data_IF_957537254099
#
_entry.id   IF_957537254099
#
_cell.length_a   1.000
_cell.length_b   1.000
_cell.length_c   1.000
_cell.angle_alpha   90.00
_cell.angle_beta   90.00
_cell.angle_gamma   90.00
#
_symmetry.space_group_name_H-M   'P 1'
#
loop_
_entity.id
_entity.type
_entity.pdbx_description
1 polymer ?
#
# COMPACT_ATOMS: atom_id res chain seq x y z
N UNK A 1 7.37 -39.97 -77.44
CA UNK A 1 6.21 -38.99 -77.28
C UNK A 1 6.82 -39.03 -75.61
N UNK A 2 7.39 -38.11 -75.06
CA UNK A 2 7.96 -37.99 -73.44
C UNK A 2 6.82 -37.16 -72.31
N UNK A 3 6.39 -38.25 -71.80
CA UNK A 3 5.17 -37.54 -70.86
C UNK A 3 6.13 -37.20 -69.45
N UNK A 4 7.20 -35.86 -69.19
CA UNK A 4 7.20 -35.90 -67.75
C UNK A 4 5.99 -35.52 -66.59
N UNK A 5 6.22 -36.16 -65.62
CA UNK A 5 5.29 -35.54 -64.12
C UNK A 5 5.45 -35.41 -63.64
N UNK A 6 5.13 -33.51 -62.88
CA UNK A 6 5.70 -32.80 -62.41
C UNK A 6 5.30 -33.20 -61.08
N UNK A 7 6.55 -33.92 -59.83
CA UNK A 7 6.12 -33.70 -58.94
C UNK A 7 6.01 -32.65 -57.79
N UNK A 8 4.43 -32.12 -57.36
CA UNK A 8 4.37 -30.61 -56.65
C UNK A 8 4.74 -31.50 -55.32
N UNK A 9 5.83 -30.11 -54.98
CA UNK A 9 6.07 -30.45 -54.20
C UNK A 9 5.73 -29.60 -52.85
N UNK A 10 4.71 -29.81 -51.96
CA UNK A 10 4.09 -28.94 -51.17
C UNK A 10 4.56 -28.88 -50.09
N UNK A 11 5.26 -27.71 -50.32
CA UNK A 11 5.69 -26.92 -48.49
C UNK A 11 4.52 -26.08 -47.67
N UNK A 12 4.96 -26.68 -47.16
CA UNK A 12 3.65 -26.47 -46.04
C UNK A 12 4.87 -25.64 -44.47
N UNK A 13 4.11 -24.64 -44.98
CA UNK A 13 5.02 -23.44 -44.17
C UNK A 13 4.53 -23.58 -42.69
N UNK A 14 5.11 -23.98 -42.06
CA UNK A 14 4.83 -24.31 -40.50
C UNK A 14 5.26 -22.60 -39.93
N UNK A 15 3.91 -21.98 -39.96
CA UNK A 15 4.08 -20.62 -39.35
C UNK A 15 3.81 -20.57 -37.92
N UNK A 16 4.96 -21.05 -37.10
CA UNK A 16 4.98 -21.05 -36.02
C UNK A 16 5.01 -19.36 -35.62
N UNK A 17 4.02 -19.46 -34.78
CA UNK A 17 3.52 -17.74 -34.01
C UNK A 17 4.14 -18.25 -32.54
N UNK A 18 5.35 -17.91 -32.65
CA UNK A 18 6.08 -17.39 -31.79
C UNK A 18 5.28 -16.62 -30.37
N UNK A 19 4.26 -17.18 -29.50
CA UNK A 19 3.53 -16.21 -28.55
C UNK A 19 4.62 -16.04 -27.77
N UNK A 20 5.37 -14.76 -27.94
CA UNK A 20 6.15 -14.39 -26.80
C UNK A 20 5.98 -14.07 -25.53
N UNK A 21 6.27 -15.24 -24.49
CA UNK A 21 5.61 -15.27 -22.97
C UNK A 21 6.26 -14.36 -22.50
N UNK A 22 5.90 -13.23 -22.41
CA UNK A 22 6.11 -12.32 -21.25
C UNK A 22 6.35 -12.26 -20.12
N UNK A 23 7.47 -12.82 -20.32
CA UNK A 23 7.45 -13.40 -18.23
C UNK A 23 6.81 -12.18 -17.56
N UNK A 24 6.31 -12.95 -16.25
CA UNK A 24 5.10 -12.03 -15.71
C UNK A 24 6.10 -11.75 -14.79
N UNK A 25 7.33 -11.54 -14.48
CA UNK A 25 8.17 -11.07 -13.63
C UNK A 25 8.15 -9.41 -13.48
N UNK A 26 8.43 -9.27 -12.58
CA UNK A 26 8.58 -7.20 -12.69
C UNK A 26 9.94 -6.72 -12.70
N UNK A 27 9.85 -6.37 -13.92
CA UNK A 27 11.17 -5.51 -14.35
C UNK A 27 11.94 -4.81 -13.09
N UNK A 28 13.31 -4.26 -13.03
CA UNK A 28 14.08 -3.88 -11.59
C UNK A 28 13.75 -2.09 -11.70
N UNK A 29 13.43 -1.49 -13.16
CA UNK A 29 12.80 -0.35 -13.20
C UNK A 29 11.14 -0.01 -12.47
N UNK A 30 11.02 -1.20 -12.77
CA UNK A 30 9.19 -1.34 -12.28
C UNK A 30 8.90 -1.57 -11.00
N UNK A 31 9.99 -2.37 -10.79
CA UNK A 31 10.09 -3.22 -8.69
C UNK A 31 10.63 -1.22 -8.30
N UNK A 32 11.52 -0.37 -8.88
CA UNK A 32 11.52 0.52 -7.87
C UNK A 32 10.59 2.03 -8.25
N UNK A 33 9.98 2.01 -9.72
CA UNK A 33 8.44 2.51 -9.50
C UNK A 33 7.51 1.99 -8.62
N UNK A 34 7.54 1.17 -8.24
CA UNK A 34 6.49 0.09 -6.70
C UNK A 34 6.83 0.68 -5.51
N UNK A 35 8.20 0.38 -5.26
CA UNK A 35 8.95 1.19 -3.98
C UNK A 35 8.70 2.27 -4.01
N UNK A 36 8.47 3.28 -5.09
CA UNK A 36 8.52 4.41 -4.91
C UNK A 36 7.26 4.94 -4.31
N UNK A 37 6.23 4.44 -5.25
CA UNK A 37 4.69 4.43 -5.19
C UNK A 37 4.05 4.08 -3.56
N UNK A 38 4.38 2.41 -3.04
CA UNK A 38 4.74 2.70 -1.99
C UNK A 38 4.80 3.51 -0.69
N UNK A 39 6.02 3.94 -1.05
CA UNK A 39 6.70 5.38 -0.02
C UNK A 39 5.33 6.48 0.36
N UNK A 40 5.19 6.70 -0.81
CA UNK A 40 4.06 7.77 -1.31
C UNK A 40 2.86 7.55 -0.54
N UNK A 41 2.23 6.65 -0.63
CA UNK A 41 1.12 6.19 0.51
C UNK A 41 1.38 5.77 1.40
N UNK A 42 2.39 5.25 2.15
CA UNK A 42 3.06 5.36 3.19
C UNK A 42 2.95 7.29 4.09
N UNK A 43 3.41 7.73 3.18
CA UNK A 43 3.77 9.31 3.22
C UNK A 43 2.47 10.24 3.42
N UNK A 44 1.60 9.83 2.43
CA UNK A 44 -0.34 10.12 2.45
C UNK A 44 -0.70 9.49 3.68
N UNK A 45 -0.90 8.69 3.77
CA UNK A 45 -1.22 8.28 4.91
C UNK A 45 -0.91 9.21 6.21
N UNK A 46 0.50 9.50 6.59
CA UNK A 46 0.77 10.15 7.03
C UNK A 46 0.27 11.71 7.72
N UNK A 47 -0.32 12.38 6.25
CA UNK A 47 -0.57 13.40 6.30
C UNK A 47 -2.31 13.36 6.66
N UNK A 48 -2.83 11.93 5.83
CA UNK A 48 -4.12 12.01 6.20
C UNK A 48 -4.93 11.74 8.27
N UNK A 49 -3.62 11.25 8.26
CA UNK A 49 -3.69 10.42 10.26
C UNK A 49 -3.79 11.98 10.68
N UNK A 50 -2.51 12.86 10.72
CA UNK A 50 -2.48 14.41 11.36
C UNK A 50 -4.21 15.22 10.66
N UNK A 51 -4.62 14.81 10.13
CA UNK A 51 -5.70 15.98 9.64
C UNK A 51 -6.65 15.12 10.48
N UNK A 52 -6.82 13.40 10.33
CA UNK A 52 -8.18 13.51 11.32
C UNK A 52 -7.82 13.22 12.61
N UNK A 53 -6.39 13.64 13.02
CA UNK A 53 -6.33 13.54 14.62
C UNK A 53 -5.92 15.10 15.38
N UNK A 54 -6.35 15.70 14.61
CA UNK A 54 -6.66 17.41 15.16
C UNK A 54 -8.25 17.96 14.84
N UNK A 55 -8.22 18.41 15.93
CA UNK A 55 -9.64 18.57 16.48
C UNK A 55 -10.04 20.28 15.99
N UNK A 56 -9.14 21.26 15.55
CA UNK A 56 -9.35 22.18 14.33
C UNK A 56 -10.09 22.00 13.23
N UNK A 57 -9.53 20.46 13.21
CA UNK A 57 -10.32 20.19 11.87
C UNK A 57 -11.69 20.07 12.01
N UNK A 58 -12.58 20.66 11.23
CA UNK A 58 -13.98 20.32 10.79
C UNK A 58 -13.97 18.89 10.61
N UNK A 59 -15.72 18.42 12.16
CA UNK A 59 -16.18 16.96 12.03
C UNK A 59 -16.12 16.29 9.98
N UNK A 60 -17.10 17.15 9.20
CA UNK A 60 -17.17 16.87 7.93
C UNK A 60 -16.25 16.54 7.04
N UNK A 61 -14.89 17.57 7.16
CA UNK A 61 -13.91 17.52 6.60
C UNK A 61 -13.22 16.07 7.06
N UNK A 62 -13.04 16.03 8.07
CA UNK A 62 -12.20 14.75 9.01
C UNK A 62 -13.25 13.49 8.38
N UNK A 63 -14.32 13.25 8.03
CA UNK A 63 -15.26 12.35 7.93
C UNK A 63 -14.48 12.12 5.97
N UNK A 64 -14.31 13.13 5.39
CA UNK A 64 -14.34 13.27 3.50
C UNK A 64 -12.44 12.71 3.70
N UNK A 65 -11.63 12.84 4.73
CA UNK A 65 -10.44 12.89 4.67
C UNK A 65 -10.15 11.26 5.27
N UNK A 66 -11.15 10.84 5.96
CA UNK A 66 -10.97 9.21 6.41
C UNK A 66 -11.57 8.59 5.13
N UNK A 67 -12.25 8.64 4.52
CA UNK A 67 -12.75 8.20 3.38
C UNK A 67 -11.47 7.88 2.26
N UNK A 68 -11.10 9.02 2.00
CA UNK A 68 -9.52 9.08 1.13
C UNK A 68 -8.68 8.00 1.61
N UNK A 69 -8.28 8.08 3.04
CA UNK A 69 -7.46 7.29 3.64
C UNK A 69 -7.95 6.11 3.57
N UNK A 70 -8.84 5.28 3.86
CA UNK A 70 -9.34 4.23 3.65
C UNK A 70 -9.02 3.68 2.15
N UNK A 71 -9.28 4.45 0.89
CA UNK A 71 -8.90 3.68 -0.26
C UNK A 71 -7.26 3.97 -0.69
N UNK A 72 -6.48 3.61 0.44
CA UNK A 72 -5.11 3.44 0.46
C UNK A 72 -4.57 2.50 0.16
N UNK A 73 -5.94 1.84 1.43
CA UNK A 73 -6.05 0.00 2.06
C UNK A 73 -6.69 -0.87 0.94
N UNK A 74 -6.05 -2.33 1.29
CA UNK A 74 -6.86 -3.46 0.35
C UNK A 74 -7.60 -3.32 1.69
N UNK A 75 -9.37 -3.98 0.89
CA UNK A 75 -10.07 -3.97 2.08
C UNK A 75 -9.85 -5.46 3.42
N UNK A 76 -10.47 -4.98 4.34
CA UNK A 76 -10.34 -6.18 5.49
C UNK A 76 -9.02 -5.22 6.29
N UNK A 77 -8.17 -4.50 6.11
CA UNK A 77 -6.84 -3.96 6.53
C UNK A 77 -7.26 -3.79 7.83
N UNK A 78 -6.30 -4.15 8.91
CA UNK A 78 -6.16 -3.74 10.93
C UNK A 78 -4.93 -2.76 10.35
N UNK A 79 -4.81 -1.88 11.93
CA UNK A 79 -3.89 -1.24 12.01
C UNK A 79 -3.91 -1.64 13.71
N UNK A 80 -2.38 -1.76 13.70
CA UNK A 80 -1.90 -2.22 15.24
C UNK A 80 -1.10 -1.37 16.08
N UNK A 81 -2.08 -0.92 16.96
CA UNK A 81 -1.96 0.54 18.27
C UNK A 81 -1.61 -0.16 19.54
N UNK A 82 -0.21 0.15 19.64
CA UNK A 82 0.73 -0.21 21.21
C UNK A 82 0.45 1.21 21.60
N UNK A 83 1.22 1.19 23.50
CA UNK A 83 1.71 2.34 24.09
C UNK A 83 2.43 1.94 24.57
N UNK A 84 3.74 2.92 25.48
CA UNK A 84 4.60 2.30 26.33
C UNK A 84 3.98 2.04 27.17
N UNK A 85 2.47 2.85 27.65
CA UNK A 85 1.96 2.55 29.17
C UNK A 85 0.93 0.79 29.05
N UNK A 86 1.11 0.16 27.93
CA UNK A 86 0.68 -0.84 27.98
C UNK A 86 1.29 -2.23 27.52
N UNK A 87 0.99 -3.21 27.53
CA UNK A 87 2.10 -4.56 26.86
C UNK A 87 1.24 -4.70 25.51
N UNK A 88 0.13 -4.71 25.80
CA UNK A 88 -1.00 -5.26 24.72
C UNK A 88 -0.92 -4.58 23.33
N UNK A 89 -0.91 -5.11 22.42
CA UNK A 89 -1.37 -4.28 20.94
C UNK A 89 -2.80 -5.31 20.52
N UNK A 90 -3.15 -3.52 20.55
CA UNK A 90 -4.54 -3.84 19.83
C UNK A 90 -4.77 -3.49 18.29
N UNK A 91 -5.02 -4.68 17.40
CA UNK A 91 -5.86 -4.57 16.30
C UNK A 91 -7.31 -4.01 15.83
N UNK A 92 -7.22 -2.62 15.02
CA UNK A 92 -8.39 -2.57 14.93
C UNK A 92 -8.76 -1.98 12.93
N UNK A 93 -10.35 -3.04 12.22
CA UNK A 93 -10.05 -2.12 11.21
C UNK A 93 -9.65 -0.33 11.00
N UNK A 94 -9.07 -0.54 10.25
CA UNK A 94 -8.86 0.67 9.72
C UNK A 94 -9.16 2.38 9.68
N UNK A 95 -11.14 1.87 9.14
CA UNK A 95 -11.50 3.28 9.98
C UNK A 95 -12.52 3.16 11.34
N UNK A 96 -12.39 2.00 11.89
CA UNK A 96 -12.47 2.22 13.14
C UNK A 96 -11.26 2.72 14.03
N UNK A 97 -9.84 2.66 13.21
CA UNK A 97 -9.11 3.08 13.57
C UNK A 97 -9.12 4.63 13.71
N UNK A 98 -9.46 5.39 12.70
CA UNK A 98 -9.48 6.58 12.36
C UNK A 98 -10.76 7.45 13.04
N UNK A 99 -11.59 6.50 13.30
CA UNK A 99 -12.85 7.41 14.53
C UNK A 99 -12.13 7.21 15.92
N UNK A 100 -11.55 6.38 16.30
CA UNK A 100 -10.74 6.44 17.53
C UNK A 100 -9.52 7.07 17.66
N UNK A 101 -9.05 7.76 16.67
CA UNK A 101 -7.88 8.95 16.72
C UNK A 101 -8.89 10.23 16.65
N UNK A 102 -10.09 10.34 16.45
CA UNK A 102 -10.82 11.88 16.62
C UNK A 102 -11.22 11.75 17.51
N UNK A 103 -11.67 10.86 18.33
CA UNK A 103 -11.96 10.53 19.81
C UNK A 103 -10.70 10.43 21.02
N UNK A 104 -9.85 10.69 20.31
CA UNK A 104 -8.75 10.94 21.57
C UNK A 104 -8.83 12.29 22.51
N UNK A 105 -8.10 12.06 23.64
CA UNK A 105 -8.28 14.02 24.58
C UNK A 105 -7.57 14.01 24.48
N UNK A 106 -7.06 14.24 22.66
CA UNK A 106 -5.57 15.74 22.59
C UNK A 106 -6.73 16.51 22.12
N UNK A 107 -5.55 17.72 21.83
CA UNK A 107 -5.93 18.72 21.03
C UNK A 107 -5.76 18.48 19.56
N UNK A 108 -4.10 17.92 20.00
CA UNK A 108 -3.41 18.19 18.44
C UNK A 108 -3.14 16.18 18.87
N UNK A 109 -3.03 15.86 17.57
CA UNK A 109 -2.33 14.35 17.33
C UNK A 109 -1.33 14.96 16.21
N UNK A 110 -0.14 14.74 16.67
CA UNK A 110 0.72 14.46 15.38
C UNK A 110 1.17 13.23 15.27
N UNK A 111 1.30 12.60 13.98
CA UNK A 111 2.14 11.11 13.20
C UNK A 111 3.24 11.60 12.06
N UNK A 112 4.49 11.58 12.33
CA UNK A 112 5.86 11.05 11.43
C UNK A 112 6.06 10.08 11.24
N UNK A 113 6.09 9.45 10.29
CA UNK A 113 6.97 8.92 9.94
C UNK A 113 8.13 8.71 9.47
N UNK A 114 9.15 8.07 9.76
CA UNK A 114 10.77 7.93 9.60
C UNK A 114 11.45 6.63 9.68
N UNK A 115 12.60 6.54 8.79
CA UNK A 115 13.30 5.56 8.81
C UNK A 115 12.45 4.41 7.93
N UNK A 116 12.51 4.44 6.53
CA UNK A 116 11.55 3.44 6.09
C UNK A 116 12.81 2.55 5.19
N UNK A 117 12.80 1.61 5.92
CA UNK A 117 14.12 0.88 5.95
C UNK A 117 13.90 -0.34 4.40
N UNK A 118 12.82 -0.97 4.56
CA UNK A 118 13.22 -2.30 4.04
C UNK A 118 12.05 -2.41 3.37
N UNK A 119 11.45 -2.57 2.16
CA UNK A 119 10.83 -3.16 1.28
C UNK A 119 11.30 -4.68 1.40
N UNK A 120 10.47 -5.73 1.33
CA UNK A 120 11.07 -6.96 1.29
C UNK A 120 10.61 -7.34 -0.16
N UNK A 121 11.35 -8.48 -0.57
CA UNK A 121 11.13 -8.81 -1.98
C UNK A 121 9.58 -9.01 -2.18
N UNK A 122 8.96 -8.82 -3.43
CA UNK A 122 7.87 -8.76 -3.79
C UNK A 122 7.58 -10.26 -4.32
N UNK A 123 6.75 -10.82 -3.56
CA UNK A 123 6.30 -12.18 -3.76
C UNK A 123 5.06 -12.50 -4.30
N UNK A 124 4.86 -13.19 -5.41
CA UNK A 124 3.27 -13.42 -6.36
C UNK A 124 2.51 -14.40 -5.78
N UNK A 125 1.61 -14.32 -5.08
CA UNK A 125 0.71 -15.38 -4.24
C UNK A 125 -0.37 -15.82 -5.26
N UNK A 126 -1.03 -17.14 -4.88
CA UNK A 126 -1.53 -17.53 -5.73
C UNK A 126 -3.10 -16.75 -6.74
N UNK A 127 -3.31 -15.77 -6.17
CA UNK A 127 -4.49 -14.99 -6.57
C UNK A 127 -4.42 -13.85 -7.60
N UNK A 128 -2.51 -13.93 -7.79
CA UNK A 128 -1.81 -13.18 -9.29
C UNK A 128 -1.47 -11.86 -8.56
N UNK A 129 -2.10 -11.01 -7.55
CA UNK A 129 -1.25 -10.46 -6.60
C UNK A 129 0.58 -10.61 -6.28
N UNK A 130 1.09 -9.22 -6.11
CA UNK A 130 2.55 -9.89 -5.34
C UNK A 130 2.16 -8.70 -4.25
N UNK A 131 3.09 -9.33 -3.29
CA UNK A 131 3.21 -8.99 -1.92
C UNK A 131 4.00 -8.73 -1.17
N UNK A 132 4.83 -7.81 -0.46
CA UNK A 132 5.19 -7.50 0.23
C UNK A 132 5.44 -6.66 1.74
N UNK A 133 6.56 -6.58 2.04
CA UNK A 133 6.03 -5.87 3.67
C UNK A 133 7.05 -4.93 3.76
N UNK A 134 6.68 -3.31 4.25
CA UNK A 134 7.50 -2.36 4.78
C UNK A 134 7.70 -2.00 5.83
N UNK A 135 9.09 -2.30 6.15
CA UNK A 135 9.15 -1.86 7.57
C UNK A 135 9.35 -0.20 7.92
N UNK A 136 8.70 0.54 8.89
CA UNK A 136 8.96 2.47 9.09
C UNK A 136 8.73 1.99 10.60
N UNK A 137 9.78 3.44 11.17
CA UNK A 137 9.00 3.55 12.36
C UNK A 137 8.19 5.00 12.47
N UNK A 138 7.04 4.93 13.55
CA UNK A 138 6.27 5.65 13.38
C UNK A 138 6.44 6.71 15.01
N UNK A 139 6.66 7.55 14.98
CA UNK A 139 6.42 8.46 15.95
C UNK A 139 4.81 9.49 16.41
N UNK A 140 4.52 9.34 17.15
CA UNK A 140 2.81 9.49 17.91
C UNK A 140 3.37 10.61 18.68
N UNK A 141 2.99 11.55 18.40
CA UNK A 141 2.64 12.79 19.40
C UNK A 141 1.11 13.23 19.81
N UNK A 142 1.24 13.45 21.21
CA UNK A 142 -0.61 13.86 21.57
C UNK A 142 -0.39 14.73 22.47
N UNK A 143 -1.21 16.45 22.26
CA UNK A 143 -0.82 17.17 23.09
C UNK A 143 -1.99 17.82 23.44
N UNK A 144 -1.95 18.27 24.69
CA UNK A 144 -3.55 18.91 25.19
C UNK A 144 -3.05 20.19 25.75
N UNK A 145 -3.42 21.47 25.32
CA UNK A 145 -3.00 22.95 25.91
C UNK A 145 -3.85 22.67 27.29
N UNK A 146 -5.45 22.23 27.44
CA UNK A 146 -5.99 22.70 28.22
C UNK A 146 -5.90 21.95 29.72
N UNK A 147 -5.02 20.60 29.08
CA UNK A 147 -4.77 19.46 30.46
C UNK A 147 -3.47 19.51 30.91
N UNK A 148 -2.52 20.03 29.68
CA UNK A 148 -1.27 19.97 29.90
C UNK A 148 -0.48 18.91 29.36
N UNK A 149 -1.39 17.88 28.90
CA UNK A 149 -1.32 16.25 28.58
C UNK A 149 -0.20 16.57 27.28
N UNK A 150 1.24 16.22 27.36
CA UNK A 150 1.83 16.00 26.15
C UNK A 150 2.21 13.99 26.14
N UNK A 151 2.03 13.37 25.65
CA UNK A 151 2.56 12.00 25.46
C UNK A 151 3.34 11.69 24.05
N UNK A 152 4.18 11.01 24.04
CA UNK A 152 5.11 10.28 22.96
C UNK A 152 5.47 9.37 22.99
N UNK A 153 5.03 8.37 21.89
CA UNK A 153 6.25 7.32 21.47
C UNK A 153 6.27 7.33 20.36
N UNK A 154 7.53 5.59 19.94
CA UNK A 154 7.84 5.84 18.87
C UNK A 154 7.49 4.04 18.98
N UNK A 155 7.21 3.58 17.69
CA UNK A 155 6.34 2.20 17.36
C UNK A 155 7.24 1.65 15.93
N UNK A 156 7.54 0.96 15.76
CA UNK A 156 8.48 0.20 14.86
C UNK A 156 7.05 -0.63 14.13
N UNK A 157 6.50 -0.44 12.92
CA UNK A 157 5.86 -0.97 12.18
C UNK A 157 5.75 -1.46 10.95
N UNK A 158 5.43 -3.38 10.83
CA UNK A 158 5.72 -3.53 9.17
C UNK A 158 4.10 -3.62 8.74
N UNK A 159 4.21 -2.86 7.38
CA UNK A 159 3.09 -2.57 6.57
C UNK A 159 2.92 -3.41 5.55
N UNK A 160 1.86 -4.54 5.64
CA UNK A 160 2.22 -5.71 4.13
C UNK A 160 1.47 -4.59 2.93
N UNK A 161 2.19 -4.97 2.09
CA UNK A 161 1.95 -4.38 0.58
C UNK A 161 1.53 -5.32 -0.45
N UNK A 162 0.30 -4.91 -1.39
CA UNK A 162 -0.67 -5.19 -2.32
C UNK A 162 -0.09 -4.86 -3.58
N UNK A 163 0.66 -5.26 -4.49
CA UNK A 163 0.47 -4.85 -5.83
C UNK A 163 0.01 -5.44 -6.31
N UNK A 164 -0.80 -4.74 -7.22
CA UNK A 164 -1.53 -4.95 -8.38
C UNK A 164 -1.89 -4.67 -9.95
N UNK A 165 -1.99 -5.55 -10.64
CA UNK A 165 -2.14 -4.96 -12.51
C UNK A 165 -3.45 -4.65 -12.59
N UNK A 166 -3.20 -3.23 -13.01
CA UNK A 166 -5.08 -2.34 -13.10
C UNK A 166 -5.33 -2.36 -14.39
N UNK A 167 -5.86 -2.45 -15.27
CA UNK A 167 -6.01 -2.19 -16.43
C UNK A 167 -7.36 -0.84 -16.40
N UNK A 168 -7.03 0.60 -17.08
CA UNK A 168 -8.06 1.40 -17.22
C UNK A 168 -8.14 1.93 -19.02
N UNK A 169 -9.41 2.23 -19.33
CA UNK A 169 -9.48 2.83 -20.71
C UNK A 169 -9.16 4.23 -20.86
N UNK A 170 -8.20 4.85 -21.57
CA UNK A 170 -8.16 6.18 -21.48
C UNK A 170 -7.96 6.49 -22.81
N UNK A 171 -9.21 7.34 -23.72
CA UNK A 171 -9.09 8.02 -24.97
C UNK A 171 -9.08 6.15 -25.83
N UNK A 172 -9.70 5.18 -25.84
CA UNK A 172 -10.11 3.70 -26.37
C UNK A 172 -8.49 3.32 -26.66
N UNK A 173 -7.81 3.55 -25.30
CA UNK A 173 -6.74 2.84 -25.90
C UNK A 173 -6.70 1.70 -23.89
N UNK A 174 -6.79 0.81 -24.20
CA UNK A 174 -6.19 -0.12 -22.75
C UNK A 174 -4.77 -0.08 -22.42
N UNK A 175 -5.11 0.60 -21.19
CA UNK A 175 -3.69 1.20 -20.57
C UNK A 175 -3.48 0.43 -19.26
N UNK A 176 -2.41 -0.48 -18.82
CA UNK A 176 -2.07 -1.41 -17.88
C UNK A 176 -0.85 -0.39 -16.86
N UNK A 177 -1.26 -0.47 -15.54
CA UNK A 177 -0.62 0.27 -14.72
C UNK A 177 -0.82 -0.90 -13.47
N UNK A 178 0.69 -0.76 -12.36
CA UNK A 178 0.20 -1.19 -11.17
C UNK A 178 -0.35 -0.34 -10.06
N UNK A 179 -1.20 -0.90 -9.37
CA UNK A 179 -1.58 0.01 -8.61
C UNK A 179 -1.08 -0.74 -7.09
N UNK A 180 -0.67 -0.18 -6.26
CA UNK A 180 -0.24 -0.56 -4.16
C UNK A 180 -1.07 0.29 -3.66
N UNK A 181 -1.80 -1.07 -2.49
CA UNK A 181 -2.45 -0.58 -1.74
C UNK A 181 -1.77 -1.16 -0.20
N UNK A 182 -2.31 -0.72 0.71
CA UNK A 182 -1.65 -0.81 1.72
C UNK A 182 -2.31 -2.51 2.72
N UNK A 183 -2.02 -2.86 2.86
CA UNK A 183 -2.68 -4.01 4.05
C UNK A 183 -2.42 -3.78 5.44
N UNK A 184 -2.38 -4.98 6.41
CA UNK A 184 -2.14 -5.05 7.87
C UNK A 184 -1.27 -4.04 8.40
N UNK A 185 -1.58 -3.28 8.98
CA UNK A 185 -0.05 -2.57 9.64
C UNK A 185 0.12 -2.68 11.05
N UNK A 186 1.25 -3.76 11.05
CA UNK A 186 1.31 -4.48 12.11
C UNK A 186 2.48 -3.99 13.23
N UNK A 187 2.34 -3.73 14.68
CA UNK A 187 3.28 -3.40 15.24
C UNK A 187 4.66 -4.21 16.06
N UNK A 188 5.45 -4.55 15.51
CA UNK A 188 6.87 -5.13 15.86
C UNK A 188 7.47 -4.98 17.03
N UNK A 189 7.63 -3.43 17.54
CA UNK A 189 8.09 -2.84 18.70
C UNK A 189 7.50 -1.75 19.31
N UNK A 190 7.73 -1.13 20.59
CA UNK A 190 7.14 -0.01 21.24
C UNK A 190 8.12 0.55 21.95
N UNK A 191 8.66 1.95 21.48
CA UNK A 191 9.85 2.78 22.76
C UNK A 191 9.44 4.02 23.20
N UNK A 192 10.09 4.69 23.55
CA UNK A 192 9.49 6.10 24.39
C UNK A 192 10.16 7.56 23.82
#
# INVERSE_FOLDING_TARGET
MTKYIPLFLIVFLATATLSIAQSDNISPARKQAIDSLALEKVKDLSKYISIIGSKETQFSEANRVMDRAEELFAPDAEMGVSSINRTEIAYYKVRRYFERLMALNYDRVNISWYDIHYISDLERQPDGRYVGVVTVYQRFEGTSLESGLNYKDTTKKDITIYVEKKQTQIAGRTIEFWDVMLGDIRVTETAA
#
